data_IF_097736701925
#
_entry.id   IF_097736701925
#
_cell.length_a   1.000
_cell.length_b   1.000
_cell.length_c   1.000
_cell.angle_alpha   90.00
_cell.angle_beta   90.00
_cell.angle_gamma   90.00
#
_symmetry.space_group_name_H-M   'P 1'
#
loop_
_entity.id
_entity.type
_entity.pdbx_description
1 polymer ?
#
# COMPACT_ATOMS: atom_id res chain seq x y z
N UNK A 1 -6.61 -9.04 3.88
CA UNK A 1 -6.73 -7.92 4.88
C UNK A 1 -7.43 -6.39 3.90
N UNK A 2 -6.79 -5.87 3.40
CA UNK A 2 -7.29 -4.25 2.58
C UNK A 2 -8.16 -4.79 1.80
N UNK A 3 -8.42 -5.68 0.98
CA UNK A 3 -9.21 -6.21 -0.06
C UNK A 3 -10.73 -6.44 1.14
N UNK A 4 -11.00 -7.17 2.08
CA UNK A 4 -11.96 -7.40 3.16
C UNK A 4 -12.69 -5.86 3.42
N UNK A 5 -11.70 -5.12 3.75
CA UNK A 5 -12.00 -3.92 4.36
C UNK A 5 -12.44 -2.93 2.96
N UNK A 6 -12.05 -3.32 2.03
CA UNK A 6 -12.65 -2.57 0.93
C UNK A 6 -13.80 -2.36 0.67
N UNK A 7 -14.74 -3.79 1.13
CA UNK A 7 -15.74 -4.53 0.67
C UNK A 7 -16.91 -4.00 1.62
N UNK A 8 -16.01 -3.62 2.83
CA UNK A 8 -16.89 -3.16 3.92
C UNK A 8 -17.10 -1.52 3.87
N UNK A 9 -16.18 -0.91 3.40
CA UNK A 9 -16.16 0.51 3.35
C UNK A 9 -16.92 1.40 2.64
N UNK A 10 -17.81 2.06 3.32
CA UNK A 10 -18.87 3.72 2.92
C UNK A 10 -18.25 3.71 1.46
N UNK A 11 -19.30 3.68 0.61
CA UNK A 11 -19.11 4.62 -0.24
C UNK A 11 -19.42 6.11 -0.24
N UNK A 12 -20.21 6.49 0.67
CA UNK A 12 -20.63 8.10 1.47
C UNK A 12 -20.04 8.15 2.88
N UNK A 13 -19.82 9.01 3.13
CA UNK A 13 -19.27 9.68 4.25
C UNK A 13 -20.87 10.64 5.23
N UNK A 14 -21.73 9.70 5.95
CA UNK A 14 -22.77 10.57 6.01
C UNK A 14 -22.94 10.63 7.89
N UNK A 15 -23.91 10.67 8.57
CA UNK A 15 -23.55 10.84 10.09
C UNK A 15 -23.70 9.17 10.66
N UNK A 16 -24.26 8.44 9.78
CA UNK A 16 -24.74 6.66 10.17
C UNK A 16 -23.44 6.29 10.35
N UNK A 17 -22.52 6.63 8.79
CA UNK A 17 -21.72 6.08 8.22
C UNK A 17 -19.96 6.73 9.16
N UNK A 18 -20.39 7.78 9.68
CA UNK A 18 -18.61 8.25 9.89
C UNK A 18 -18.13 7.32 11.13
N UNK A 19 -18.74 6.81 12.66
CA UNK A 19 -18.25 6.16 13.53
C UNK A 19 -17.41 4.86 12.52
N UNK A 20 -18.05 4.26 12.00
CA UNK A 20 -17.34 3.25 11.02
C UNK A 20 -16.23 3.79 9.86
N UNK A 21 -16.28 4.84 9.27
CA UNK A 21 -15.75 5.74 8.14
C UNK A 21 -14.13 5.87 9.39
N UNK A 22 -14.46 6.56 10.55
CA UNK A 22 -13.18 6.91 11.15
C UNK A 22 -12.42 5.62 12.07
N UNK A 23 -13.03 4.75 11.90
CA UNK A 23 -12.56 3.49 13.04
C UNK A 23 -11.90 2.46 11.91
N UNK A 24 -12.53 2.70 11.08
CA UNK A 24 -11.84 1.90 9.57
C UNK A 24 -10.41 2.37 9.26
N UNK A 25 -10.44 4.11 9.07
CA UNK A 25 -9.29 4.57 8.50
C UNK A 25 -7.95 4.50 9.96
N UNK A 26 -8.39 4.28 10.99
CA UNK A 26 -7.51 4.18 12.03
C UNK A 26 -6.77 2.53 11.62
N UNK A 27 -7.35 1.26 11.40
CA UNK A 27 -6.92 0.53 11.60
C UNK A 27 -6.35 0.28 9.61
N UNK A 28 -6.67 1.06 8.91
CA UNK A 28 -6.13 1.08 7.67
C UNK A 28 -4.94 2.22 7.50
N UNK A 29 -4.49 3.22 8.07
CA UNK A 29 -3.30 3.63 8.77
C UNK A 29 -2.10 2.91 9.10
N UNK A 30 -2.19 1.69 9.94
CA UNK A 30 -1.53 0.63 9.85
C UNK A 30 -1.38 -0.39 8.95
N UNK A 31 -2.39 -0.44 8.16
CA UNK A 31 -2.17 -1.89 7.29
C UNK A 31 -1.84 -1.11 5.80
N UNK A 32 -2.08 0.03 5.18
CA UNK A 32 -1.63 0.22 4.29
C UNK A 32 -0.25 0.54 3.82
N UNK A 33 0.55 1.35 5.04
CA UNK A 33 2.16 1.03 5.30
C UNK A 33 3.00 -0.26 5.05
N UNK A 34 2.28 -1.23 5.38
CA UNK A 34 2.47 -2.87 5.21
C UNK A 34 3.13 -2.78 3.91
N UNK A 35 1.86 -2.39 2.70
CA UNK A 35 2.51 -2.26 1.27
C UNK A 35 3.92 -1.91 1.15
N UNK A 36 4.44 -0.61 1.42
CA UNK A 36 5.41 -0.52 1.37
C UNK A 36 6.64 -1.13 2.24
N UNK A 37 6.34 -1.55 3.26
CA UNK A 37 7.28 -2.48 4.40
C UNK A 37 7.51 -4.21 3.18
N UNK A 38 6.28 -4.11 2.27
CA UNK A 38 6.60 -5.50 1.69
C UNK A 38 7.68 -5.60 0.61
N UNK A 39 7.51 -4.75 -0.11
CA UNK A 39 8.58 -3.65 -1.08
C UNK A 39 10.10 -4.23 -0.22
N UNK A 40 10.40 -3.59 1.00
CA UNK A 40 11.85 -3.89 1.44
C UNK A 40 11.98 -5.02 2.21
N UNK A 41 11.15 -5.67 2.32
CA UNK A 41 11.40 -7.48 2.14
C UNK A 41 11.19 -8.21 0.83
N UNK A 42 10.85 -7.75 -0.24
CA UNK A 42 11.02 -8.20 -1.36
C UNK A 42 12.17 -7.82 -1.74
N UNK A 43 12.73 -6.48 -1.01
CA UNK A 43 14.53 -6.14 -1.81
C UNK A 43 15.30 -6.65 -0.72
N UNK A 44 15.21 -7.52 0.75
CA UNK A 44 15.98 -8.06 1.40
C UNK A 44 17.09 -9.01 0.88
N UNK A 45 18.15 -9.39 1.34
CA UNK A 45 19.17 -9.49 0.86
C UNK A 45 20.17 -8.91 -0.62
N UNK A 46 19.20 -7.88 -1.03
CA UNK A 46 20.42 -6.95 -2.22
C UNK A 46 20.82 -6.04 -1.86
N UNK A 47 21.68 -5.63 -2.29
CA UNK A 47 22.28 -3.87 -2.15
C UNK A 47 22.57 -2.83 -3.58
N UNK A 48 22.92 -1.69 -3.27
CA UNK A 48 23.20 -1.36 -4.07
C UNK A 48 22.43 0.10 -4.22
N UNK A 49 22.32 1.35 -5.29
CA UNK A 49 21.59 2.57 -5.47
C UNK A 49 20.32 2.59 -5.30
N UNK A 50 20.06 1.55 -6.86
CA UNK A 50 18.72 1.16 -7.15
C UNK A 50 17.75 0.92 -5.84
N UNK A 51 18.32 0.12 -4.84
CA UNK A 51 17.63 -1.16 -4.02
C UNK A 51 17.29 0.28 -3.28
N UNK A 52 18.43 1.03 -2.86
CA UNK A 52 17.86 2.07 -1.45
C UNK A 52 16.73 3.43 -2.47
N UNK A 53 17.17 3.52 -3.59
CA UNK A 53 15.71 4.12 -4.69
C UNK A 53 14.36 3.90 -4.19
N UNK A 54 14.44 2.46 -4.74
CA UNK A 54 13.28 1.83 -4.41
C UNK A 54 12.53 1.13 -2.97
N UNK A 55 13.68 1.49 -1.75
CA UNK A 55 13.24 1.78 -0.51
C UNK A 55 13.08 2.93 -0.41
N UNK A 56 13.26 4.03 -0.48
CA UNK A 56 13.41 5.64 0.16
C UNK A 56 12.05 5.68 -0.96
N UNK A 57 11.37 5.14 -1.83
CA UNK A 57 10.14 5.81 -2.45
C UNK A 57 9.14 4.56 -2.09
N UNK A 58 9.31 3.45 -1.50
CA UNK A 58 8.63 2.55 -0.54
C UNK A 58 8.10 3.57 0.71
N UNK A 59 9.03 3.84 1.27
CA UNK A 59 9.38 5.00 2.28
C UNK A 59 8.39 6.17 1.92
N UNK A 60 8.41 6.86 1.45
CA UNK A 60 7.74 8.07 0.49
C UNK A 60 6.25 7.75 0.50
N UNK A 61 5.96 6.53 -0.19
CA UNK A 61 4.34 5.99 0.37
C UNK A 61 4.35 5.61 1.64
N UNK A 62 4.76 5.13 2.69
CA UNK A 62 4.16 4.82 3.72
C UNK A 62 4.14 5.93 4.44
N UNK A 63 5.32 7.16 4.25
CA UNK A 63 4.64 8.38 4.68
C UNK A 63 3.30 9.52 4.34
N UNK A 64 3.61 9.15 2.83
CA UNK A 64 2.51 10.09 2.19
C UNK A 64 1.13 9.52 1.85
N UNK A 65 1.30 8.34 1.67
CA UNK A 65 0.10 8.04 1.71
C UNK A 65 -0.64 7.49 3.01
N UNK A 66 0.21 6.87 3.95
CA UNK A 66 -0.62 6.89 5.35
C UNK A 66 -1.35 8.06 5.95
N UNK A 67 -0.44 9.12 5.55
CA UNK A 67 -0.78 10.54 6.04
C UNK A 67 -2.05 10.87 5.65
N UNK A 68 -2.41 10.00 4.44
CA UNK A 68 -4.09 10.44 3.92
C UNK A 68 -5.49 9.77 4.98
N UNK A 69 -5.15 8.97 5.45
CA UNK A 69 -6.05 8.43 6.80
C UNK A 69 -6.27 9.50 7.74
N UNK A 70 -4.76 10.52 7.89
CA UNK A 70 -5.35 11.56 9.23
C UNK A 70 -6.73 12.89 8.78
N UNK A 71 -6.72 13.27 7.54
CA UNK A 71 -7.04 14.53 7.21
C UNK A 71 -8.40 13.54 6.58
N UNK A 72 -8.39 12.78 5.58
CA UNK A 72 -9.78 12.40 4.92
C UNK A 72 -10.47 11.06 5.70
N UNK A 73 -9.61 10.74 6.41
CA UNK A 73 -10.45 9.24 6.97
C UNK A 73 -11.09 9.69 8.39
N UNK A 74 -9.77 10.19 9.52
CA UNK A 74 -9.94 9.61 10.79
C UNK A 74 -11.10 11.15 11.09
N UNK A 75 -9.97 12.20 10.40
CA UNK A 75 -10.83 13.72 10.55
C UNK A 75 -12.22 14.11 9.97
N UNK A 76 -11.93 13.42 8.69
CA UNK A 76 -13.72 13.84 8.43
C UNK A 76 -14.80 13.17 8.77
N UNK A 77 -14.19 11.86 9.68
CA UNK A 77 -14.94 10.95 10.48
C UNK A 77 -15.43 11.38 11.42
N UNK A 78 -14.30 11.95 12.56
CA UNK A 78 -14.70 12.66 13.65
C UNK A 78 -15.28 14.15 13.41
N UNK A 79 -15.57 14.88 12.57
CA UNK A 79 -16.15 15.96 12.03
C UNK A 79 -17.46 15.89 12.13
N UNK A 80 -17.97 15.03 10.81
CA UNK A 80 -19.33 14.78 10.83
C UNK A 80 -19.73 13.88 12.12
N UNK A 81 -19.13 13.30 13.00
CA UNK A 81 -19.77 12.58 14.54
C UNK A 81 -20.31 13.50 15.08
N UNK A 82 -19.24 14.66 15.10
CA UNK A 82 -19.31 15.40 16.10
C UNK A 82 -20.25 16.78 15.57
N UNK A 83 -20.68 17.13 14.50
CA UNK A 83 -21.21 17.85 14.04
C UNK A 83 -22.79 18.35 15.02
N UNK A 84 -23.25 19.40 15.15
CA UNK A 84 -24.25 19.70 15.79
C UNK A 84 -25.27 19.39 14.77
N UNK A 85 -25.43 19.59 13.53
CA UNK A 85 -26.24 19.58 12.36
C UNK A 85 -25.41 18.96 11.35
N UNK A 86 -26.53 18.04 10.99
CA UNK A 86 -25.79 17.19 9.39
C UNK A 86 -26.27 18.42 8.70
N UNK A 87 -25.52 18.36 7.08
CA UNK A 87 -25.53 18.62 5.67
C UNK A 87 -25.46 19.94 6.04
N UNK A 88 -25.03 20.71 6.54
CA UNK A 88 -25.37 22.32 6.60
C UNK A 88 -23.69 23.08 5.51
N UNK A 89 -23.88 23.95 5.18
CA UNK A 89 -22.66 24.39 3.89
C UNK A 89 -21.30 24.28 4.40
N UNK A 90 -21.29 24.42 5.76
CA UNK A 90 -19.74 24.86 6.78
C UNK A 90 -19.50 23.17 6.47
N UNK A 91 -19.94 22.45 7.06
CA UNK A 91 -19.77 20.85 7.16
C UNK A 91 -19.34 20.53 6.17
N UNK A 92 -19.92 20.67 5.12
CA UNK A 92 -19.80 20.17 3.81
C UNK A 92 -18.36 20.51 2.77
N UNK A 93 -18.34 22.15 3.42
CA UNK A 93 -17.29 22.75 2.95
C UNK A 93 -15.83 22.12 3.61
N UNK A 94 -15.69 22.09 5.01
CA UNK A 94 -14.86 21.49 6.00
C UNK A 94 -14.43 20.02 5.56
N UNK A 95 -15.27 18.88 4.88
CA UNK A 95 -15.29 17.62 4.57
C UNK A 95 -14.60 17.36 3.45
N UNK A 96 -15.40 18.48 2.46
CA UNK A 96 -14.47 18.53 1.28
C UNK A 96 -13.02 19.32 1.43
N UNK A 97 -12.71 19.98 2.01
CA UNK A 97 -11.29 20.53 2.19
C UNK A 97 -10.09 19.42 2.86
N UNK A 98 -10.50 18.73 3.60
CA UNK A 98 -10.12 17.79 4.40
C UNK A 98 -9.63 16.71 3.35
N UNK A 99 -11.33 15.96 2.53
CA UNK A 99 -10.51 14.60 1.72
C UNK A 99 -9.37 15.81 0.85
N UNK A 100 -9.71 17.17 0.25
CA UNK A 100 -8.88 17.90 -0.85
C UNK A 100 -6.90 17.62 -0.22
N UNK A 101 -7.27 17.61 0.84
CA UNK A 101 -5.81 17.55 1.76
C UNK A 101 -5.46 16.37 1.57
N UNK A 102 -5.99 15.15 2.21
CA UNK A 102 -5.97 13.93 2.21
C UNK A 102 -5.01 13.50 0.50
N UNK A 103 -6.07 13.42 -0.05
CA UNK A 103 -5.70 13.17 -1.66
C UNK A 103 -4.73 14.19 -2.50
N UNK A 104 -4.42 14.93 -1.58
CA UNK A 104 -2.98 15.39 -2.00
C UNK A 104 -2.03 15.11 -1.66
N UNK A 105 -1.68 14.65 -0.33
CA UNK A 105 -0.92 13.75 0.32
C UNK A 105 -0.61 12.29 -0.40
N UNK A 106 -1.81 12.08 -0.53
CA UNK A 106 -2.04 10.50 -1.32
C UNK A 106 -1.18 10.04 -2.74
N UNK A 107 -1.75 11.68 -3.28
CA UNK A 107 -1.23 11.79 -5.03
C UNK A 107 0.82 11.11 -4.92
N UNK A 108 1.36 12.09 -3.66
CA UNK A 108 2.46 11.82 -3.71
C UNK A 108 2.80 10.46 -3.48
N UNK A 109 2.32 9.63 -2.73
CA UNK A 109 2.44 8.62 -1.83
C UNK A 109 2.01 7.38 -3.21
N UNK A 110 1.06 7.54 -4.01
CA UNK A 110 0.38 6.55 -4.87
C UNK A 110 1.46 6.32 -6.03
N UNK A 111 1.98 7.73 -6.38
CA UNK A 111 3.09 7.80 -7.54
C UNK A 111 4.66 7.37 -7.10
N UNK A 112 4.56 7.50 -5.61
CA UNK A 112 6.14 6.84 -4.96
C UNK A 112 6.16 5.06 -4.94
N UNK A 113 4.63 4.69 -4.64
CA UNK A 113 4.46 3.36 -4.73
C UNK A 113 4.72 2.53 -6.21
N UNK A 114 4.04 3.15 -6.97
CA UNK A 114 4.17 3.00 -9.04
C UNK A 114 5.18 2.67 -8.84
N UNK A 115 6.12 3.85 -8.67
CA UNK A 115 7.46 3.84 -8.89
C UNK A 115 8.29 2.61 -8.37
N UNK A 116 8.55 2.57 -7.26
CA UNK A 116 8.78 1.55 -6.08
C UNK A 116 8.46 -0.02 -6.41
N UNK A 117 7.14 -0.01 -7.15
CA UNK A 117 6.99 -1.78 -7.72
C UNK A 117 7.58 -2.17 -8.69
N UNK A 118 7.80 -0.87 -10.05
CA UNK A 118 8.48 -0.85 -10.88
C UNK A 118 9.60 -1.28 -10.75
N UNK A 119 10.43 -0.31 -10.26
CA UNK A 119 11.96 -0.28 -9.61
C UNK A 119 12.48 -2.43 -8.94
N UNK A 120 11.01 -2.60 -8.02
CA UNK A 120 11.33 -3.58 -7.04
C UNK A 120 11.36 -4.57 -8.13
N UNK A 121 10.60 -4.71 -8.81
CA UNK A 121 10.46 -5.44 -10.13
C UNK A 121 11.15 -6.05 -11.35
N UNK A 122 11.91 -4.59 -11.41
CA UNK A 122 12.73 -4.39 -12.60
C UNK A 122 13.93 -5.49 -11.92
N UNK A 123 14.78 -4.81 -10.86
CA UNK A 123 15.56 -5.48 -9.74
C UNK A 123 15.52 -6.67 -9.53
N UNK A 124 14.08 -7.39 -9.20
CA UNK A 124 13.82 -9.20 -9.15
C UNK A 124 14.01 -9.94 -10.55
N UNK A 125 13.43 -9.12 -11.63
CA UNK A 125 13.48 -9.49 -12.90
C UNK A 125 15.35 -9.71 -13.08
N UNK A 126 16.31 -9.18 -13.18
CA UNK A 126 17.60 -9.01 -13.11
C UNK A 126 18.00 -10.14 -12.25
N UNK A 127 17.75 -10.32 -11.49
CA UNK A 127 18.41 -10.61 -10.21
C UNK A 127 18.08 -12.30 -10.25
N UNK A 128 16.53 -12.84 -10.21
CA UNK A 128 16.29 -13.89 -10.57
C UNK A 128 15.45 -14.49 -11.49
N UNK A 129 15.67 -13.55 -12.46
CA UNK A 129 15.63 -13.86 -13.78
C UNK A 129 13.66 -14.12 -14.08
N UNK A 130 13.38 -14.58 -15.30
CA UNK A 130 11.92 -14.55 -16.03
C UNK A 130 10.91 -15.46 -14.68
N UNK A 131 11.07 -16.11 -13.62
CA UNK A 131 9.89 -16.46 -13.18
C UNK A 131 9.92 -15.05 -12.20
N UNK A 132 10.34 -14.42 -12.17
CA UNK A 132 9.59 -13.24 -11.41
C UNK A 132 9.04 -12.04 -12.25
N UNK A 133 8.87 -12.36 -13.69
CA UNK A 133 7.72 -11.46 -14.36
C UNK A 133 6.02 -11.60 -14.48
N UNK A 134 5.55 -12.82 -14.02
CA UNK A 134 4.14 -13.00 -13.94
C UNK A 134 3.96 -11.99 -12.05
N UNK A 135 4.56 -11.95 -11.54
CA UNK A 135 4.74 -11.31 -10.23
C UNK A 135 4.63 -10.08 -10.78
N UNK A 136 5.95 -9.49 -11.03
CA UNK A 136 6.05 -7.94 -11.69
C UNK A 136 4.83 -7.44 -12.62
N UNK A 137 3.72 -8.42 -13.49
CA UNK A 137 3.14 -8.14 -14.16
C UNK A 137 1.80 -7.57 -13.19
N UNK A 138 1.77 -8.63 -12.54
CA UNK A 138 0.69 -8.38 -11.56
C UNK A 138 0.83 -7.33 -10.42
N UNK A 139 1.53 -7.29 -10.05
CA UNK A 139 1.93 -6.49 -8.78
C UNK A 139 2.12 -4.79 -9.33
N UNK A 140 2.57 -4.34 -10.49
CA UNK A 140 2.56 -3.11 -11.27
C UNK A 140 1.40 -2.98 -12.17
N UNK A 141 1.01 -4.00 -12.44
CA UNK A 141 -0.65 -3.74 -13.28
C UNK A 141 -1.55 -3.19 -12.19
N UNK A 142 -1.75 -3.98 -10.80
CA UNK A 142 -2.89 -3.68 -9.95
C UNK A 142 -1.97 -2.22 -9.23
N UNK A 143 -0.64 -2.01 -9.12
CA UNK A 143 -0.40 -0.49 -8.65
C UNK A 143 -0.89 0.60 -9.40
N UNK A 144 -1.27 0.44 -10.27
CA UNK A 144 -1.95 1.31 -11.88
C UNK A 144 -3.20 1.85 -11.44
N UNK A 145 -3.95 0.93 -11.27
CA UNK A 145 -5.49 1.15 -10.76
C UNK A 145 -5.62 2.03 -9.20
N UNK A 146 -4.69 1.65 -8.54
CA UNK A 146 -4.64 2.34 -7.37
C UNK A 146 -4.21 3.94 -7.49
N UNK A 147 -3.97 4.46 -8.56
CA UNK A 147 -3.28 6.24 -8.43
C UNK A 147 -4.96 6.78 -8.12
N UNK A 148 -6.00 5.83 -8.85
CA UNK A 148 -6.79 6.30 -9.07
C UNK A 148 -8.47 6.06 -8.32
N UNK A 149 -8.04 4.83 -8.06
CA UNK A 149 -9.03 3.77 -7.07
C UNK A 149 -8.48 4.11 -5.76
N UNK A 150 -9.01 4.91 -4.18
CA UNK A 150 -8.61 3.89 -3.17
C UNK A 150 -9.34 2.25 -3.16
N UNK A 151 -9.11 1.86 -1.92
CA UNK A 151 -9.87 0.54 -1.90
C UNK A 151 -11.15 0.09 -1.83
N UNK A 152 -11.78 1.19 -2.69
CA UNK A 152 -13.28 1.09 -2.78
C UNK A 152 -13.41 0.10 -3.78
N UNK A 153 -14.46 -1.08 -3.27
CA UNK A 153 -14.63 -1.66 -4.33
C UNK A 153 -15.52 -1.79 -5.45
N UNK A 154 -15.95 -1.73 -6.94
CA UNK A 154 -14.93 -3.28 -7.08
C UNK A 154 -13.21 -3.00 -6.92
N UNK A 155 -12.65 -2.23 -7.42
CA UNK A 155 -11.41 -1.65 -8.70
C UNK A 155 -10.46 -1.40 -7.19
N UNK A 156 -10.68 -1.47 -6.18
CA UNK A 156 -9.95 -1.09 -4.93
C UNK A 156 -9.54 -2.30 -4.79
N UNK A 157 -10.63 -3.15 -4.55
CA UNK A 157 -10.34 -4.28 -3.94
C UNK A 157 -9.99 -5.25 -4.76
N UNK A 158 -10.25 -5.45 -6.22
CA UNK A 158 -9.41 -6.35 -7.39
C UNK A 158 -7.83 -5.97 -7.22
N UNK A 159 -7.40 -4.59 -7.40
CA UNK A 159 -6.44 -3.57 -7.28
C UNK A 159 -5.60 -4.42 -5.62
N UNK A 160 -6.35 -4.94 -4.32
CA UNK A 160 -5.70 -5.30 -3.41
C UNK A 160 -5.20 -6.48 -3.12
N UNK A 161 -6.11 -7.49 -3.95
CA UNK A 161 -6.14 -9.03 -4.51
C UNK A 161 -5.02 -9.43 -5.31
N UNK A 162 -5.40 -8.46 -6.61
CA UNK A 162 -3.80 -8.20 -7.42
C UNK A 162 -2.71 -8.21 -6.63
N UNK A 163 -2.37 -6.95 -6.30
CA UNK A 163 -1.03 -6.61 -5.60
C UNK A 163 -0.47 -7.83 -4.61
N UNK A 164 -1.65 -8.06 -3.76
CA UNK A 164 -0.98 -9.67 -3.41
C UNK A 164 -0.05 -10.49 -3.77
N UNK A 165 -1.47 -11.26 -4.59
CA UNK A 165 -1.14 -12.19 -5.80
C UNK A 165 0.43 -11.70 -6.11
N UNK A 166 0.65 -10.64 -6.33
CA UNK A 166 2.05 -10.11 -7.23
C UNK A 166 3.09 -10.11 -6.40
N UNK A 167 2.68 -9.81 -4.66
CA UNK A 167 3.99 -9.71 -3.80
C UNK A 167 3.81 -10.75 -3.54
N UNK A 168 3.24 -11.94 -3.12
CA UNK A 168 3.48 -13.18 -3.12
C UNK A 168 4.28 -14.07 -4.12
N UNK A 169 4.11 -14.10 -5.39
CA UNK A 169 4.81 -14.72 -6.49
C UNK A 169 6.07 -14.05 -6.62
N UNK A 170 6.28 -12.68 -6.61
CA UNK A 170 7.56 -12.09 -6.20
C UNK A 170 8.35 -12.57 -5.46
N UNK A 171 7.90 -12.80 -3.99
CA UNK A 171 8.76 -13.43 -2.88
C UNK A 171 8.95 -14.81 -3.49
N UNK A 172 7.95 -15.59 -3.87
CA UNK A 172 8.00 -17.03 -4.35
C UNK A 172 9.04 -17.30 -5.42
N UNK A 173 9.32 -16.67 -6.19
CA UNK A 173 10.12 -16.83 -7.45
C UNK A 173 11.85 -15.97 -6.51
N UNK A 174 11.80 -15.12 -5.80
CA UNK A 174 12.86 -14.80 -5.14
C UNK A 174 13.45 -16.24 -4.16
N UNK A 175 12.58 -16.73 -3.07
CA UNK A 175 13.08 -18.12 -2.80
C UNK A 175 13.39 -19.22 -3.55
N UNK A 176 12.91 -19.62 -4.63
CA UNK A 176 13.27 -20.37 -5.34
C UNK A 176 14.64 -20.43 -5.97
N UNK A 177 14.91 -18.92 -6.42
CA UNK A 177 16.42 -19.10 -7.10
C UNK A 177 17.39 -18.55 -5.65
N UNK A 178 17.30 -18.44 -4.72
CA UNK A 178 17.99 -18.06 -3.55
C UNK A 178 18.68 -19.43 -3.28
N UNK A 179 19.97 -19.96 -4.00
CA UNK A 179 20.29 -21.17 -3.23
C UNK A 179 20.08 -21.36 -1.92
N UNK A 180 19.63 -22.77 -1.03
CA UNK A 180 20.29 -23.11 0.25
C UNK A 180 21.32 -22.25 1.05
N UNK A 181 21.65 -22.07 2.14
CA UNK A 181 22.82 -22.15 3.06
C UNK A 181 23.75 -23.09 2.78
N UNK A 182 24.71 -23.47 1.85
CA UNK A 182 25.70 -24.71 2.45
C UNK A 182 25.83 -24.84 3.78
N UNK A 183 25.27 -25.95 4.44
CA UNK A 183 26.12 -26.45 5.92
C UNK A 183 27.69 -25.86 5.97
N UNK A 184 27.89 -25.08 7.12
CA UNK A 184 29.26 -25.33 7.56
C UNK A 184 30.01 -26.71 7.25
N UNK A 185 31.40 -26.70 6.62
CA UNK A 185 32.03 -27.74 6.61
C UNK A 185 32.75 -28.16 7.80
N UNK A 186 32.45 -29.51 8.39
CA UNK A 186 32.83 -29.86 9.76
C UNK A 186 34.11 -29.66 9.85
N UNK A 187 34.34 -29.06 11.50
CA UNK A 187 35.56 -28.69 11.84
C UNK A 187 36.67 -30.40 11.83
N UNK A 188 37.38 -30.50 11.54
CA UNK A 188 38.41 -31.87 11.26
C UNK A 188 38.36 -32.13 12.89
N UNK A 189 38.44 -33.28 13.26
CA UNK A 189 38.66 -33.64 14.32
C UNK A 189 40.19 -33.64 14.72
N UNK A 190 40.75 -32.98 15.66
CA UNK A 190 42.02 -32.55 16.34
C UNK A 190 42.94 -34.25 16.68
#
# INVERSE_FOLDING_TARGET
MLAALGITHPRVLTPETAPYWHTLHLVLLVLFPLLGVNLWWLLSGFSGWMVWTARALGFVYIAFYGALDVPAGIGTGLVVMRAPEANTPELSQTVRWLFAQGNQLSLIGVWAFLVACVLTSALLIYHVGHLALPGAVLLCGAAYPFLGSHIYFPVGVASMVLMAAGFAFLMWAKVRRTPAPTEPEPIPAA
#
